data_IF_092733435995
#
_entry.id   IF_092733435995
#
_cell.length_a   1.000
_cell.length_b   1.000
_cell.length_c   1.000
_cell.angle_alpha   90.00
_cell.angle_beta   90.00
_cell.angle_gamma   90.00
#
_symmetry.space_group_name_H-M   'P 1'
#
loop_
_entity.id
_entity.type
_entity.pdbx_description
1 polymer ?
#
# COMPACT_ATOMS: atom_id res chain seq x y z
N UNK A 1 -45.76 -5.16 41.57
CA UNK A 1 -44.40 -4.14 42.34
C UNK A 1 -43.32 -4.63 42.36
N UNK A 2 -43.71 -5.84 42.31
CA UNK A 2 -41.79 -6.89 42.03
C UNK A 2 -41.96 -7.13 41.09
N UNK A 3 -42.60 -7.76 40.05
CA UNK A 3 -42.23 -8.35 38.66
C UNK A 3 -41.56 -7.09 37.83
N UNK A 4 -41.61 -5.24 37.56
CA UNK A 4 -41.22 -4.90 37.33
C UNK A 4 -39.99 -4.67 37.45
N UNK A 5 -39.48 -5.25 38.52
CA UNK A 5 -38.05 -4.55 39.12
C UNK A 5 -37.31 -5.80 38.47
N UNK A 6 -37.59 -7.18 38.37
CA UNK A 6 -37.15 -8.11 38.27
C UNK A 6 -36.87 -8.03 36.30
N UNK A 7 -38.30 -7.57 35.40
CA UNK A 7 -37.81 -6.81 34.20
C UNK A 7 -36.90 -6.35 34.16
N UNK A 8 -36.64 -5.27 34.65
CA UNK A 8 -35.44 -4.09 34.34
C UNK A 8 -34.11 -4.75 34.92
N UNK A 9 -34.03 -5.28 36.03
CA UNK A 9 -32.69 -5.68 36.26
C UNK A 9 -32.27 -7.24 34.92
N UNK A 10 -32.98 -7.47 34.53
CA UNK A 10 -33.37 -8.57 33.41
C UNK A 10 -32.46 -8.24 32.32
N UNK A 11 -33.30 -6.42 31.80
CA UNK A 11 -32.91 -5.63 30.54
C UNK A 11 -31.69 -4.63 30.68
N UNK A 12 -31.49 -4.41 32.09
CA UNK A 12 -29.64 -4.01 32.21
C UNK A 12 -28.88 -5.07 31.93
N UNK A 13 -29.55 -6.23 32.56
CA UNK A 13 -28.07 -7.48 32.46
C UNK A 13 -27.81 -7.75 31.37
N UNK A 14 -28.92 -8.01 30.32
CA UNK A 14 -28.85 -8.05 28.69
C UNK A 14 -28.31 -6.93 28.15
N UNK A 15 -28.35 -6.06 28.16
CA UNK A 15 -28.00 -4.83 28.17
C UNK A 15 -26.50 -4.48 28.11
N UNK A 16 -25.78 -4.98 29.29
CA UNK A 16 -24.38 -5.20 29.70
C UNK A 16 -23.68 -6.52 29.32
N UNK A 17 -24.41 -7.47 28.95
CA UNK A 17 -24.51 -8.76 28.40
C UNK A 17 -23.65 -8.43 26.97
N UNK A 18 -24.80 -7.69 26.25
CA UNK A 18 -24.21 -7.55 24.92
C UNK A 18 -23.60 -6.61 24.55
N UNK A 19 -22.80 -6.23 25.19
CA UNK A 19 -21.22 -5.36 25.28
C UNK A 19 -20.42 -6.08 25.40
N UNK A 20 -20.71 -7.05 24.08
CA UNK A 20 -19.27 -7.53 23.66
C UNK A 20 -18.32 -6.62 22.93
N UNK A 21 -17.21 -6.65 23.95
CA UNK A 21 -16.23 -5.37 23.40
C UNK A 21 -16.10 -5.48 22.04
N UNK A 22 -16.48 -4.40 21.66
CA UNK A 22 -15.87 -3.92 19.78
C UNK A 22 -14.30 -3.18 20.18
N UNK A 23 -13.49 -4.51 20.21
CA UNK A 23 -12.06 -4.65 20.44
C UNK A 23 -11.49 -3.83 19.32
N UNK A 24 -11.55 -2.34 19.24
CA UNK A 24 -10.51 -1.37 18.79
C UNK A 24 -9.55 -1.44 18.53
N UNK A 25 -9.12 -2.12 16.73
CA UNK A 25 -7.94 -2.23 16.47
C UNK A 25 -6.61 -1.21 15.85
N UNK A 26 -5.83 -1.06 16.33
CA UNK A 26 -4.71 -0.62 16.04
C UNK A 26 -4.03 -1.51 15.09
N UNK A 27 -2.83 -0.86 14.00
CA UNK A 27 -2.28 -1.28 13.28
C UNK A 27 -0.53 -0.65 13.00
N UNK A 28 0.32 -0.68 13.19
CA UNK A 28 1.34 -0.27 13.16
C UNK A 28 2.08 -1.10 12.07
N UNK A 29 2.77 -0.28 11.02
CA UNK A 29 3.51 -0.62 9.61
C UNK A 29 4.67 0.11 9.10
N UNK A 30 5.49 -0.68 8.76
CA UNK A 30 6.65 -0.43 8.47
C UNK A 30 7.22 -0.70 6.63
N UNK A 31 7.06 -0.02 5.79
CA UNK A 31 7.61 -1.04 4.64
C UNK A 31 8.94 -0.12 4.40
N UNK A 32 10.38 -1.40 4.17
CA UNK A 32 11.39 -0.96 3.21
C UNK A 32 11.31 -1.59 2.22
N UNK A 33 11.21 -0.36 1.16
CA UNK A 33 11.17 -0.85 -0.54
C UNK A 33 11.68 -0.42 -1.27
N UNK A 34 12.00 -0.67 -2.43
CA UNK A 34 12.71 -0.39 -4.05
C UNK A 34 11.58 0.17 -4.61
N UNK A 35 11.53 0.88 -5.84
CA UNK A 35 11.02 1.21 -7.15
C UNK A 35 11.87 0.81 -8.17
N UNK A 36 11.43 0.42 -9.06
CA UNK A 36 12.18 -0.28 -10.37
C UNK A 36 11.46 -0.01 -11.68
N UNK A 37 12.34 0.43 -12.89
CA UNK A 37 11.33 0.09 -13.97
C UNK A 37 12.37 -0.76 -14.85
N UNK A 38 11.93 -1.32 -15.77
CA UNK A 38 12.28 -2.26 -16.68
C UNK A 38 12.16 -2.17 -18.09
N UNK A 39 13.78 -1.24 -19.04
CA UNK A 39 13.92 -1.51 -20.19
C UNK A 39 13.39 -2.49 -21.31
N UNK A 40 13.32 -1.98 -22.63
CA UNK A 40 13.12 -2.83 -23.75
C UNK A 40 14.26 -4.32 -23.58
N UNK A 41 15.90 -3.59 -22.96
CA UNK A 41 16.68 -4.16 -22.86
C UNK A 41 16.85 -5.27 -21.71
N UNK A 42 15.48 -5.64 -20.77
CA UNK A 42 15.51 -6.29 -19.72
C UNK A 42 16.81 -5.58 -18.12
N UNK A 43 17.14 -4.42 -18.95
CA UNK A 43 18.09 -3.93 -17.72
C UNK A 43 17.15 -3.16 -16.39
N UNK A 44 17.20 -3.08 -15.06
CA UNK A 44 16.44 -2.37 -14.34
C UNK A 44 17.16 -0.93 -14.38
N UNK A 45 15.92 0.32 -14.32
CA UNK A 45 16.53 1.51 -13.48
C UNK A 45 15.98 1.27 -12.48
N UNK A 46 16.64 2.32 -11.25
CA UNK A 46 15.88 2.54 -10.22
C UNK A 46 14.82 4.13 -10.66
N UNK A 47 14.10 3.91 -10.01
CA UNK A 47 13.16 5.24 -10.36
C UNK A 47 13.12 5.83 -9.07
N UNK A 48 14.18 7.27 -9.33
CA UNK A 48 14.66 8.10 -8.84
C UNK A 48 13.79 9.38 -8.83
N UNK A 49 13.10 9.82 -7.83
CA UNK A 49 12.94 11.33 -7.31
C UNK A 49 11.11 10.92 -7.40
N UNK A 50 10.63 9.49 -7.29
CA UNK A 50 9.26 9.15 -7.05
C UNK A 50 8.49 9.63 -6.29
N UNK A 51 7.27 10.06 -6.20
CA UNK A 51 6.82 10.20 -4.65
C UNK A 51 5.84 8.95 -4.22
N UNK A 52 6.51 8.07 -3.32
CA UNK A 52 5.21 6.97 -2.64
C UNK A 52 5.00 7.38 -1.51
N UNK A 53 3.64 7.32 -1.19
CA UNK A 53 2.57 7.32 -0.14
C UNK A 53 1.86 6.08 0.25
N UNK A 54 1.98 6.13 1.81
CA UNK A 54 1.09 5.32 2.35
C UNK A 54 0.10 5.51 2.64
N UNK A 55 -0.90 4.53 2.59
CA UNK A 55 -2.35 5.51 2.93
C UNK A 55 -2.89 4.18 3.57
N UNK A 56 -3.77 4.46 4.80
CA UNK A 56 -4.75 3.25 4.70
C UNK A 56 -6.25 3.25 3.80
N UNK A 57 -6.40 2.06 3.50
CA UNK A 57 -7.39 1.99 2.68
C UNK A 57 -8.81 1.84 3.35
N UNK A 58 -9.72 3.18 3.71
CA UNK A 58 -11.16 2.85 4.03
C UNK A 58 -12.01 1.74 3.17
N UNK A 59 -12.53 1.31 3.97
CA UNK A 59 -13.37 -0.15 3.22
C UNK A 59 -14.41 -0.06 4.25
N UNK A 60 -15.23 0.79 4.91
CA UNK A 60 -16.09 0.97 5.42
C UNK A 60 -17.53 1.58 4.72
N UNK A 61 -18.53 1.42 5.17
CA UNK A 61 -19.92 1.93 4.51
C UNK A 61 -19.99 3.19 4.76
N UNK A 62 -19.38 3.87 4.86
CA UNK A 62 -19.10 5.48 4.64
C UNK A 62 -17.57 5.33 3.52
N UNK A 63 -17.20 5.04 2.83
CA UNK A 63 -16.27 4.95 2.00
C UNK A 63 -16.48 5.96 0.66
N UNK A 64 -18.00 6.09 1.02
CA UNK A 64 -18.43 7.39 -0.69
C UNK A 64 -18.51 8.97 0.33
N UNK A 65 -17.57 9.08 1.51
CA UNK A 65 -17.68 10.58 2.22
C UNK A 65 -15.78 10.40 3.39
N UNK A 66 -15.52 9.19 3.48
CA UNK A 66 -14.38 9.49 4.00
C UNK A 66 -13.19 8.90 2.98
N UNK A 67 -11.71 9.72 2.57
CA UNK A 67 -10.78 9.54 1.89
C UNK A 67 -10.06 8.46 2.34
N UNK A 68 -9.27 7.47 1.94
CA UNK A 68 -7.98 6.73 2.12
C UNK A 68 -6.97 8.02 3.12
N UNK A 69 -6.80 7.58 4.15
CA UNK A 69 -6.15 8.67 5.15
C UNK A 69 -4.61 7.88 4.97
N UNK A 70 -4.01 9.78 4.35
CA UNK A 70 -2.34 9.72 4.09
C UNK A 70 -2.03 9.58 5.60
N UNK A 71 -1.24 8.55 5.30
CA UNK A 71 -0.32 8.14 6.82
C UNK A 71 0.77 8.72 6.86
N UNK A 72 2.18 8.78 5.58
CA UNK A 72 3.09 8.69 4.97
C UNK A 72 3.57 9.07 3.56
N UNK A 73 4.88 9.81 3.31
CA UNK A 73 5.37 10.18 2.18
C UNK A 73 6.88 9.96 1.74
N UNK A 74 7.23 9.50 0.92
CA UNK A 74 8.72 9.37 0.86
C UNK A 74 8.85 10.02 -0.56
N UNK A 75 10.21 10.53 -1.11
CA UNK A 75 10.56 10.72 -2.36
C UNK A 75 11.48 9.73 -2.26
N UNK A 76 11.21 8.73 -3.20
CA UNK A 76 12.94 7.45 -4.08
C UNK A 76 14.41 8.32 -4.20
N UNK A 77 15.01 7.45 -3.12
CA UNK A 77 16.39 8.21 -3.33
C UNK A 77 17.25 7.34 -4.67
N UNK A 78 18.27 7.94 -4.76
CA UNK A 78 19.01 7.50 -6.11
C UNK A 78 19.01 5.94 -6.34
N UNK A 79 19.14 5.06 -5.89
CA UNK A 79 18.93 3.85 -5.93
C UNK A 79 17.16 3.00 -6.11
N UNK A 80 16.37 4.06 -5.88
CA UNK A 80 14.80 3.93 -6.05
C UNK A 80 14.37 3.41 -4.51
N UNK A 81 15.16 3.21 -3.93
CA UNK A 81 14.59 3.13 -2.16
C UNK A 81 13.93 3.91 -1.84
N UNK A 82 13.12 3.89 -0.88
CA UNK A 82 12.02 4.21 -0.20
C UNK A 82 11.59 3.45 1.77
N UNK A 83 11.35 4.06 2.52
CA UNK A 83 10.80 3.72 3.77
C UNK A 83 9.80 4.27 3.68
N UNK A 84 8.88 3.72 4.45
CA UNK A 84 7.48 4.46 4.50
C UNK A 84 6.88 3.72 6.34
N UNK A 85 6.24 4.68 7.28
CA UNK A 85 6.39 4.17 8.43
C UNK A 85 4.27 4.67 8.52
N UNK A 86 3.89 3.94 8.79
CA UNK A 86 2.32 4.44 9.76
C UNK A 86 1.83 3.81 10.77
N UNK A 87 0.60 3.91 11.58
CA UNK A 87 0.16 3.64 12.65
C UNK A 87 -1.88 4.31 12.11
N UNK A 88 -2.54 3.36 12.18
CA UNK A 88 -3.99 4.02 11.80
C UNK A 88 -4.90 2.74 12.89
N UNK A 89 -6.12 3.08 13.28
CA UNK A 89 -7.02 2.67 14.38
C UNK A 89 -8.37 2.97 13.21
N UNK A 90 -9.04 1.52 13.81
CA UNK A 90 -10.57 1.59 12.98
C UNK A 90 -11.29 0.79 14.24
N UNK A 91 -12.41 1.27 14.39
CA UNK A 91 -13.60 0.62 15.44
C UNK A 91 -14.03 -0.54 14.87
N UNK A 92 -14.39 -0.53 13.26
CA UNK A 92 -15.36 -1.73 13.15
C UNK A 92 -14.00 -3.09 12.31
N UNK A 93 -13.45 -2.78 11.82
CA UNK A 93 -12.23 -3.67 11.55
C UNK A 93 -11.15 -3.44 11.79
N UNK A 94 -10.04 -4.26 10.94
CA UNK A 94 -8.59 -4.02 11.19
C UNK A 94 -7.83 -3.40 10.17
N UNK A 95 -7.25 -1.77 10.31
CA UNK A 95 -7.00 -0.62 8.95
C UNK A 95 -6.59 -1.86 8.17
N UNK A 96 -6.50 -1.49 6.73
CA UNK A 96 -5.91 -1.59 5.49
C UNK A 96 -4.98 -1.28 4.86
N UNK A 97 -3.67 -1.34 4.16
CA UNK A 97 -2.80 -0.51 3.94
C UNK A 97 -2.91 -0.42 2.59
N UNK A 98 -2.58 0.34 1.80
CA UNK A 98 -1.64 0.82 0.43
C UNK A 98 -1.17 1.56 -0.03
N UNK A 99 0.08 1.59 -0.85
CA UNK A 99 1.00 2.27 -1.41
C UNK A 99 0.23 2.99 -2.72
N UNK A 100 0.56 4.32 -3.19
CA UNK A 100 0.38 5.02 -3.88
C UNK A 100 1.55 5.60 -4.75
N UNK A 101 2.08 5.38 -5.46
CA UNK A 101 2.59 6.06 -6.60
C UNK A 101 2.60 7.07 -7.27
N UNK A 102 3.01 7.94 -7.36
CA UNK A 102 2.72 9.19 -8.17
C UNK A 102 4.20 9.65 -8.92
N UNK A 103 4.34 9.65 -10.13
CA UNK A 103 5.36 10.03 -11.20
C UNK A 103 4.71 11.36 -11.75
N UNK A 104 6.32 11.89 -11.71
CA UNK A 104 6.08 13.74 -12.51
C UNK A 104 6.73 13.01 -13.75
N UNK A 105 5.57 13.04 -14.63
CA UNK A 105 6.31 12.51 -16.26
C UNK A 105 7.23 13.60 -16.78
N UNK A 106 8.80 13.15 -16.74
CA UNK A 106 9.35 14.14 -17.46
C UNK A 106 10.46 13.43 -18.14
N UNK A 107 10.46 14.03 -19.45
CA UNK A 107 11.12 13.15 -20.53
C UNK A 107 13.04 13.35 -20.66
N UNK A 108 12.82 14.52 -19.55
CA UNK A 108 15.11 14.24 -19.56
C UNK A 108 15.30 13.20 -18.73
N UNK A 109 14.39 12.51 -17.71
CA UNK A 109 14.76 11.36 -16.80
C UNK A 109 14.86 10.35 -17.76
N UNK A 110 16.40 9.95 -17.15
CA UNK A 110 17.16 8.95 -17.72
C UNK A 110 16.08 7.02 -17.39
N UNK A 111 15.61 6.94 -15.90
CA UNK A 111 15.06 5.85 -16.30
C UNK A 111 13.94 5.53 -16.71
N UNK A 112 12.91 6.96 -16.93
CA UNK A 112 11.45 7.25 -17.50
C UNK A 112 11.68 7.08 -19.39
N UNK A 113 12.61 7.37 -19.73
CA UNK A 113 12.59 7.33 -21.45
C UNK A 113 13.58 5.78 -21.27
N UNK A 114 13.79 5.06 -20.44
CA UNK A 114 14.18 3.89 -20.53
C UNK A 114 12.87 2.62 -20.28
N UNK A 115 11.87 3.12 -19.16
CA UNK A 115 11.34 2.26 -18.92
C UNK A 115 10.29 1.76 -19.97
N UNK A 116 9.50 0.27 -19.69
CA UNK A 116 9.12 0.31 -20.97
C UNK A 116 7.65 -0.41 -20.44
N UNK A 117 7.07 0.38 -19.28
CA UNK A 117 5.64 0.25 -18.93
C UNK A 117 4.88 0.82 -20.09
N UNK A 118 3.95 -0.14 -20.56
CA UNK A 118 2.59 0.56 -21.28
C UNK A 118 1.83 1.65 -20.47
N UNK A 119 1.61 0.98 -19.78
CA UNK A 119 0.74 2.41 -18.69
C UNK A 119 1.22 3.65 -17.81
N UNK A 120 2.54 3.29 -17.78
CA UNK A 120 3.05 4.88 -17.36
C UNK A 120 3.26 5.96 -18.37
N UNK A 121 3.54 4.74 -19.66
CA UNK A 121 4.07 5.78 -21.30
C UNK A 121 2.84 6.36 -21.82
N UNK A 122 1.20 5.94 -21.48
CA UNK A 122 0.05 6.41 -21.69
C UNK A 122 -0.48 7.11 -20.78
N UNK A 123 -0.12 7.41 -19.62
CA UNK A 123 -0.72 8.03 -18.43
C UNK A 123 0.31 9.20 -18.89
N UNK A 124 1.50 9.24 -19.21
CA UNK A 124 2.39 10.30 -19.26
C UNK A 124 1.90 10.75 -20.53
N UNK A 125 1.29 10.27 -21.65
CA UNK A 125 1.03 10.65 -22.95
C UNK A 125 -0.02 11.88 -22.89
N UNK A 126 -1.75 11.03 -22.16
CA UNK A 126 -2.27 11.70 -21.81
C UNK A 126 -2.58 12.64 -20.82
N UNK A 127 -2.27 12.40 -20.15
CA UNK A 127 -2.43 13.72 -18.84
C UNK A 127 -1.86 14.93 -19.10
N UNK A 128 -2.45 15.78 -19.92
CA UNK A 128 -2.87 16.94 -19.96
C UNK A 128 -3.75 17.54 -19.70
N UNK A 129 -4.15 17.76 -18.81
CA UNK A 129 -4.92 18.97 -18.33
C UNK A 129 -4.89 20.24 -19.37
N UNK A 130 -5.42 20.70 -19.93
CA UNK A 130 -5.31 21.68 -21.59
C UNK A 130 -4.98 22.84 -21.09
N UNK A 131 -5.89 23.07 -19.27
CA UNK A 131 -5.92 24.55 -18.71
C UNK A 131 -5.42 25.12 -17.85
N UNK A 132 -4.62 24.43 -16.97
CA UNK A 132 -3.12 24.24 -15.75
C UNK A 132 -2.77 23.43 -15.98
N UNK A 133 -1.49 23.76 -16.14
CA UNK A 133 0.20 23.80 -15.61
C UNK A 133 0.76 22.40 -16.88
N UNK A 134 2.20 23.29 -16.67
CA UNK A 134 3.05 22.21 -18.11
C UNK A 134 3.29 20.88 -17.32
N UNK A 135 2.93 20.12 -16.02
CA UNK A 135 2.92 19.23 -15.01
C UNK A 135 2.05 18.15 -15.73
N UNK A 136 2.75 16.86 -16.03
CA UNK A 136 1.61 15.77 -16.05
C UNK A 136 2.78 14.72 -14.95
N UNK A 137 1.26 13.93 -14.46
CA UNK A 137 1.32 12.89 -13.60
C UNK A 137 1.23 11.73 -13.59
N UNK A 138 1.72 10.46 -13.46
CA UNK A 138 1.00 9.10 -13.56
C UNK A 138 1.26 8.71 -12.08
N UNK A 139 0.24 8.01 -11.51
CA UNK A 139 -0.55 7.12 -10.50
C UNK A 139 -0.92 6.17 -10.32
N UNK A 140 -0.65 5.38 -9.48
CA UNK A 140 -0.54 4.04 -9.25
C UNK A 140 -0.76 3.74 -7.99
N UNK A 141 -1.46 2.66 -7.44
CA UNK A 141 -2.01 2.32 -6.32
C UNK A 141 -1.71 0.98 -6.34
N UNK A 142 -1.00 0.23 -5.19
CA UNK A 142 -1.27 -1.25 -4.62
C UNK A 142 -1.40 -1.33 -3.13
N UNK A 143 -2.40 -2.42 -3.46
CA UNK A 143 -2.87 -2.81 -1.82
C UNK A 143 -1.87 -3.46 -1.23
N UNK A 144 -1.40 -3.52 -0.21
CA UNK A 144 -0.65 -4.38 0.41
C UNK A 144 -1.30 -5.46 1.46
N UNK A 145 -1.81 -6.65 0.87
CA UNK A 145 -2.88 -7.59 1.69
C UNK A 145 -1.64 -7.79 2.50
N UNK A 146 -2.22 -7.79 3.77
CA UNK A 146 -1.86 -9.33 5.17
C UNK A 146 -3.40 -9.95 5.64
N UNK A 147 -3.60 -10.97 5.52
CA UNK A 147 -4.87 -11.70 6.36
C UNK A 147 -4.29 -12.82 6.58
N UNK A 148 -3.74 -12.74 7.92
CA UNK A 148 -4.29 -14.36 9.15
C UNK A 148 -5.43 -13.98 10.10
N UNK A 149 -6.45 -14.30 9.93
CA UNK A 149 -7.08 -15.08 10.77
C UNK A 149 -7.64 -13.89 12.23
N UNK A 150 -7.18 -12.32 11.35
CA UNK A 150 -8.88 -11.87 12.53
C UNK A 150 -8.25 -12.17 14.02
N UNK A 151 -7.75 -12.34 14.80
CA UNK A 151 -7.51 -12.72 16.35
C UNK A 151 -6.55 -11.56 16.88
N UNK A 152 -6.47 -10.77 17.18
CA UNK A 152 -5.62 -10.27 18.26
C UNK A 152 -4.43 -9.04 18.28
N UNK A 153 -5.03 -7.83 18.59
CA UNK A 153 -3.56 -7.19 19.03
C UNK A 153 -2.17 -6.86 18.33
N UNK A 154 -1.65 -5.57 17.76
CA UNK A 154 -0.67 -4.28 18.73
C UNK A 154 0.32 -4.98 17.19
N UNK A 155 0.22 -5.74 16.61
CA UNK A 155 1.88 -6.06 15.54
C UNK A 155 2.24 -4.58 14.95
N UNK A 156 3.40 -4.64 15.04
CA UNK A 156 4.21 -3.76 14.09
C UNK A 156 4.56 -4.99 12.87
N UNK A 157 3.95 -4.54 11.74
CA UNK A 157 4.11 -5.73 10.37
C UNK A 157 5.31 -4.77 10.14
N UNK A 158 6.41 -5.45 9.46
CA UNK A 158 7.58 -5.08 8.49
C UNK A 158 7.61 -5.47 7.37
N UNK A 159 7.42 -4.77 6.03
CA UNK A 159 8.04 -5.77 5.11
C UNK A 159 9.31 -4.89 4.88
N UNK A 160 10.38 -6.25 4.62
CA UNK A 160 11.99 -5.80 4.33
C UNK A 160 11.60 -6.59 2.73
N UNK A 161 12.53 -5.30 1.62
CA UNK A 161 12.65 -5.56 0.66
C UNK A 161 11.51 -5.84 -0.33
N UNK A 162 10.36 -5.13 0.01
CA UNK A 162 9.64 -4.67 -0.77
C UNK A 162 9.58 -4.27 -2.21
N UNK A 163 9.62 -4.95 -3.12
CA UNK A 163 9.97 -4.34 -4.45
C UNK A 163 8.95 -4.13 -5.46
N UNK A 164 8.56 -3.24 -5.80
CA UNK A 164 7.92 -2.71 -6.67
C UNK A 164 8.53 -2.22 -8.09
N UNK A 165 7.69 -2.99 -8.99
CA UNK A 165 8.07 -2.97 -10.37
C UNK A 165 7.37 -2.19 -11.53
N UNK A 166 7.63 -1.77 -12.52
CA UNK A 166 7.01 -1.35 -13.82
C UNK A 166 7.41 -1.99 -15.39
N UNK A 167 7.16 -2.12 -15.65
CA UNK A 167 7.21 -3.21 -17.19
C UNK A 167 6.65 -4.67 -17.12
N UNK A 168 7.91 -4.99 -16.90
CA UNK A 168 8.18 -6.51 -17.24
C UNK A 168 8.21 -7.55 -15.48
N UNK A 169 7.40 -8.33 -15.55
CA UNK A 169 7.96 -9.17 -14.70
C UNK A 169 8.94 -10.21 -14.57
N UNK A 170 9.07 -10.56 -13.81
CA UNK A 170 10.01 -12.09 -13.49
C UNK A 170 9.23 -13.03 -13.06
N UNK A 171 8.91 -14.17 -14.45
CA UNK A 171 7.95 -15.26 -14.26
C UNK A 171 8.63 -16.14 -14.22
N UNK A 172 8.49 -17.07 -13.27
CA UNK A 172 9.28 -18.74 -12.88
C UNK A 172 8.54 -20.35 -12.88
N UNK A 173 9.07 -20.17 -14.28
CA UNK A 173 8.38 -21.53 -14.61
C UNK A 173 9.43 -22.88 -14.72
N UNK A 174 9.29 -22.86 -13.10
CA UNK A 174 10.36 -25.06 -13.37
C UNK A 174 11.48 -24.56 -13.37
N UNK A 175 12.25 -23.39 -12.87
CA UNK A 175 13.88 -22.99 -12.30
C UNK A 175 14.20 -22.34 -13.70
N UNK A 176 13.38 -21.77 -15.05
CA UNK A 176 13.36 -20.88 -16.04
C UNK A 176 12.81 -19.86 -15.58
N UNK A 177 13.84 -18.61 -15.94
CA UNK A 177 13.06 -17.30 -16.10
C UNK A 177 12.98 -16.97 -17.12
N UNK A 178 11.19 -16.37 -17.19
CA UNK A 178 10.17 -15.86 -18.13
C UNK A 178 9.87 -14.70 -18.00
N UNK A 179 10.66 -13.76 -18.70
CA UNK A 179 10.28 -12.24 -18.75
C UNK A 179 8.78 -12.15 -20.03
N UNK A 180 7.71 -11.94 -19.42
CA UNK A 180 6.33 -11.67 -20.19
C UNK A 180 5.67 -10.42 -19.62
N UNK A 181 5.71 -9.67 -20.23
CA UNK A 181 4.86 -8.27 -20.54
C UNK A 181 3.19 -8.08 -20.32
N UNK A 182 2.84 -9.24 -20.04
CA UNK A 182 1.82 -9.13 -19.81
C UNK A 182 0.95 -10.12 -18.75
N UNK A 183 0.33 -9.30 -17.83
CA UNK A 183 -1.32 -9.64 -17.66
C UNK A 183 -1.90 -7.95 -16.26
N UNK A 184 -1.29 -7.48 -16.10
CA UNK A 184 -1.36 -6.19 -15.58
C UNK A 184 -0.24 -5.17 -16.23
N UNK A 185 -0.50 -4.25 -16.49
CA UNK A 185 0.42 -3.22 -16.87
C UNK A 185 0.09 -2.10 -15.51
N UNK A 186 1.32 -1.17 -15.11
CA UNK A 186 1.51 -0.63 -14.79
C UNK A 186 2.40 -1.08 -12.75
N UNK A 187 1.68 -0.57 -11.41
CA UNK A 187 2.57 -1.00 -10.55
C UNK A 187 2.54 -2.56 -9.78
N UNK A 188 3.48 -3.10 -9.61
CA UNK A 188 3.24 -4.26 -9.26
C UNK A 188 4.32 -4.54 -8.44
N UNK A 189 3.89 -5.18 -6.77
CA UNK A 189 5.18 -4.96 -6.07
C UNK A 189 4.86 -6.56 -5.15
N UNK A 190 6.06 -7.12 -4.73
CA UNK A 190 6.62 -8.56 -4.53
C UNK A 190 7.81 -8.24 -3.11
N UNK A 191 7.23 -9.12 -2.02
CA UNK A 191 8.34 -9.01 -1.29
C UNK A 191 7.70 -10.02 -0.16
N UNK A 192 8.32 -10.21 1.06
CA UNK A 192 7.79 -11.11 1.95
C UNK A 192 7.42 -10.01 3.81
N UNK A 193 6.36 -10.25 3.88
CA UNK A 193 6.35 -9.30 5.70
C UNK A 193 7.64 -10.24 6.24
N UNK A 194 8.02 -9.86 7.13
CA UNK A 194 9.27 -9.38 8.24
C UNK A 194 8.57 -10.23 9.51
N UNK A 195 8.41 -11.70 9.76
CA UNK A 195 8.34 -12.10 11.54
C UNK A 195 9.38 -11.22 12.48
N UNK A 196 8.84 -10.79 13.86
CA UNK A 196 9.04 -10.51 14.98
C UNK A 196 10.43 -10.61 15.15
N UNK A 197 11.35 -11.17 14.28
CA UNK A 197 12.64 -11.89 14.35
C UNK A 197 13.97 -11.28 13.11
N UNK A 198 13.73 -9.53 12.29
CA UNK A 198 14.09 -8.60 11.33
C UNK A 198 14.76 -8.31 12.56
N UNK A 199 15.74 -8.46 12.80
CA UNK A 199 17.01 -7.34 13.85
C UNK A 199 16.82 -5.82 13.38
N UNK A 200 16.43 -4.80 13.96
CA UNK A 200 17.21 -3.90 12.83
C UNK A 200 18.71 -3.82 13.40
N UNK A 201 19.46 -3.16 12.69
CA UNK A 201 20.83 -2.55 12.84
C UNK A 201 19.99 -1.43 13.78
N UNK A 202 20.91 -1.84 15.62
CA UNK A 202 20.83 -1.01 15.96
C UNK A 202 21.72 0.32 15.65
N UNK A 203 20.73 1.07 16.09
CA UNK A 203 21.57 2.90 15.81
C UNK A 203 22.13 3.03 17.00
#
# INVERSE_FOLDING_TARGET
KGEYHVMLLLVSLLLLLSSSLVEARGRNVEFNGTLHCYGDDYKRYPMTGVHVALFEEDRGFDSWWDEHDLLDVYVTDENGTFNLEGYHYEFWHSPTFLIKVEIECDETSEWQRACNDVELKKQCSESAMPELSHYKVAKFSHLVEYDPSGNNDNYRMRYEQLECEFGWRKVYHGGNIEYKQDYYPGLSCTGGLCDLRCTLPSE
#
